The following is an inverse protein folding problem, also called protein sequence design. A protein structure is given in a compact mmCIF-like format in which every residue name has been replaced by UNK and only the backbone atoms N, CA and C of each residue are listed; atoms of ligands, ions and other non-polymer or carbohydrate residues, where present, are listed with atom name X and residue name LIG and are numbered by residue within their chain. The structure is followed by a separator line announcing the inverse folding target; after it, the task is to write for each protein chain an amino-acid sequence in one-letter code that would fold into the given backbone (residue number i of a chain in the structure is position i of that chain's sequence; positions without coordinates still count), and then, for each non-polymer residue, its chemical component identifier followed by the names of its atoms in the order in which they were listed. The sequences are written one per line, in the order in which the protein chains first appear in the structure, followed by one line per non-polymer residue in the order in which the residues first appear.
data_IF_160176256413
#
_entry.id   IF_160176256413
#
_cell.length_a   1.000
_cell.length_b   1.000
_cell.length_c   1.000
_cell.angle_alpha   90.00
_cell.angle_beta   90.00
_cell.angle_gamma   90.00
#
_symmetry.space_group_name_H-M   'P 1'
#
loop_
_entity.id
_entity.type
_entity.pdbx_description
1 polymer ?
#
# COMPACT_ATOMS: atom_id res chain seq x y z
N UNK A 1 -5.86 -46.12 29.25
CA UNK A 1 -5.06 -45.08 28.82
C UNK A 1 -4.45 -44.40 27.28
N UNK A 2 -4.66 -45.47 26.72
CA UNK A 2 -4.60 -45.06 25.32
C UNK A 2 -5.89 -43.97 24.13
N UNK A 3 -6.72 -43.64 24.79
CA UNK A 3 -8.43 -43.27 24.44
C UNK A 3 -7.76 -41.55 24.61
N UNK A 4 -7.37 -41.23 25.90
CA UNK A 4 -6.89 -40.06 26.54
C UNK A 4 -6.29 -39.34 25.68
N UNK A 5 -5.52 -39.96 25.07
CA UNK A 5 -3.96 -39.49 24.89
C UNK A 5 -4.08 -39.21 22.96
N UNK A 6 -5.11 -39.89 22.47
CA UNK A 6 -6.13 -39.69 21.29
C UNK A 6 -6.85 -38.67 20.98
N UNK A 7 -7.61 -38.52 22.36
CA UNK A 7 -8.26 -37.50 22.39
C UNK A 7 -7.06 -35.71 22.52
N UNK A 8 -6.37 -35.60 23.18
CA UNK A 8 -5.19 -34.82 23.70
C UNK A 8 -4.58 -34.58 22.12
N UNK A 9 -4.09 -35.30 21.70
CA UNK A 9 -3.64 -35.29 20.22
C UNK A 9 -4.45 -34.64 19.20
N UNK A 10 -5.73 -35.28 19.11
CA UNK A 10 -6.85 -34.44 18.18
C UNK A 10 -7.10 -33.08 18.39
N UNK A 11 -7.16 -32.59 19.40
CA UNK A 11 -7.47 -31.10 20.13
C UNK A 11 -6.33 -30.59 19.98
N UNK A 12 -4.75 -30.40 20.28
CA UNK A 12 -4.00 -30.09 19.72
C UNK A 12 -3.71 -29.79 17.83
N UNK A 13 -4.33 -30.73 17.00
CA UNK A 13 -4.29 -30.56 15.81
C UNK A 13 -5.39 -29.65 15.36
N UNK A 14 -6.43 -29.49 15.90
CA UNK A 14 -7.80 -28.91 15.21
C UNK A 14 -6.74 -27.38 15.93
N UNK A 15 -6.51 -26.92 17.10
CA UNK A 15 -5.87 -26.09 17.53
C UNK A 15 -4.84 -24.86 16.64
N UNK A 16 -4.10 -25.98 16.14
CA UNK A 16 -2.59 -25.46 14.98
C UNK A 16 -3.52 -25.22 13.83
N UNK A 17 -4.91 -25.99 13.72
CA UNK A 17 -5.36 -25.26 12.10
C UNK A 17 -5.82 -24.07 12.04
N UNK A 18 -5.85 -23.25 13.18
CA UNK A 18 -6.87 -22.27 13.64
C UNK A 18 -5.14 -20.62 13.51
N UNK A 19 -4.68 -20.94 12.33
CA UNK A 19 -3.79 -20.29 12.15
C UNK A 19 -4.61 -18.70 11.52
N UNK A 20 -4.89 -17.74 12.48
CA UNK A 20 -5.32 -16.56 11.95
C UNK A 20 -5.18 -15.87 10.65
N UNK A 21 -5.87 -16.25 9.52
CA UNK A 21 -5.35 -15.70 8.15
C UNK A 21 -5.68 -14.00 8.94
N UNK A 22 -5.08 -12.99 8.94
CA UNK A 22 -5.35 -11.93 9.26
C UNK A 22 -5.59 -11.15 8.35
N UNK A 23 -7.04 -11.21 7.71
CA UNK A 23 -7.56 -10.58 7.04
C UNK A 23 -7.18 -8.93 6.70
N UNK A 24 -6.27 -8.46 6.14
CA UNK A 24 -5.66 -7.49 5.83
C UNK A 24 -6.64 -6.60 5.16
N UNK A 25 -7.30 -5.94 5.79
CA UNK A 25 -8.46 -4.67 4.64
C UNK A 25 -7.91 -3.18 4.70
N UNK A 26 -8.26 -3.10 3.60
CA UNK A 26 -7.32 -1.85 3.10
C UNK A 26 -8.35 -0.48 3.49
N UNK A 27 -7.31 0.19 4.00
CA UNK A 27 -7.85 1.41 4.74
C UNK A 27 -9.18 2.36 3.93
N UNK A 28 -10.32 1.87 4.48
CA UNK A 28 -11.45 2.50 3.83
C UNK A 28 -12.23 3.29 5.25
N UNK A 29 -12.18 4.51 4.24
CA UNK A 29 -12.87 5.78 5.39
C UNK A 29 -14.18 6.03 4.64
N UNK A 30 -15.50 5.69 4.96
CA UNK A 30 -16.71 5.45 4.75
C UNK A 30 -16.78 4.92 3.13
N UNK A 31 -16.47 5.13 2.02
CA UNK A 31 -17.10 4.80 1.17
C UNK A 31 -15.46 4.71 -0.04
N UNK A 32 -14.67 5.45 0.59
CA UNK A 32 -13.51 5.21 -0.27
C UNK A 32 -11.99 3.96 0.37
N UNK A 33 -11.21 3.58 -0.38
CA UNK A 33 -10.16 2.81 -0.10
C UNK A 33 -9.19 4.35 -0.46
N UNK A 34 -8.75 4.02 0.43
CA UNK A 34 -7.24 4.93 1.12
C UNK A 34 -5.60 4.71 0.11
N UNK A 35 -4.90 5.43 -0.69
CA UNK A 35 -4.00 4.91 -1.30
C UNK A 35 -2.61 5.65 -0.62
N UNK A 36 -1.51 5.38 -0.25
CA UNK A 36 -0.29 6.18 0.06
C UNK A 36 0.72 6.65 -1.47
N UNK A 37 0.87 8.26 -1.22
CA UNK A 37 2.16 8.01 -2.32
C UNK A 37 3.06 9.07 -1.72
N UNK A 38 4.35 8.57 -1.84
CA UNK A 38 5.35 9.42 -1.68
C UNK A 38 5.92 10.46 -2.82
N UNK A 39 5.55 11.13 -3.25
CA UNK A 39 6.32 11.52 -4.62
C UNK A 39 7.07 12.99 -4.58
N UNK A 40 7.99 13.51 -5.39
CA UNK A 40 8.62 15.00 -5.14
C UNK A 40 7.82 16.23 -5.76
N UNK A 41 7.14 16.44 -4.70
CA UNK A 41 6.81 17.95 -4.96
C UNK A 41 7.24 18.69 -5.01
N UNK A 42 8.72 19.26 -4.45
CA UNK A 42 9.39 20.09 -4.64
C UNK A 42 10.90 19.20 -4.89
N UNK A 43 12.18 20.10 -4.78
CA UNK A 43 13.98 19.25 -5.27
C UNK A 43 13.91 19.22 -6.65
N UNK A 44 14.93 18.27 -6.90
CA UNK A 44 15.32 17.50 -8.04
C UNK A 44 14.44 17.48 -9.17
N UNK A 45 13.23 16.64 -8.74
CA UNK A 45 12.35 16.03 -9.55
C UNK A 45 11.14 16.76 -10.14
N UNK A 46 10.74 18.16 -9.58
CA UNK A 46 9.54 18.75 -8.86
C UNK A 46 9.08 18.55 -9.80
N UNK A 47 9.68 18.93 -10.94
CA UNK A 47 8.78 19.33 -12.13
C UNK A 47 7.86 17.94 -12.75
N UNK A 48 8.83 16.43 -12.65
CA UNK A 48 8.53 15.12 -13.08
C UNK A 48 7.35 14.38 -11.67
N UNK A 49 7.67 14.95 -10.40
CA UNK A 49 6.95 15.00 -9.35
C UNK A 49 5.34 15.30 -10.10
N UNK A 50 5.41 16.20 -9.80
CA UNK A 50 4.27 17.23 -10.15
C UNK A 50 3.23 16.25 -11.68
N UNK A 51 4.02 16.20 -12.22
CA UNK A 51 3.05 14.89 -13.19
C UNK A 51 2.92 13.82 -12.69
N UNK A 52 3.66 13.12 -12.42
CA UNK A 52 3.23 12.03 -11.85
C UNK A 52 1.73 12.14 -10.67
N UNK A 53 1.76 13.47 -9.89
CA UNK A 53 0.42 13.36 -9.06
C UNK A 53 -0.95 13.95 -9.58
N UNK A 54 -0.29 14.59 -11.03
CA UNK A 54 -0.94 14.75 -11.98
C UNK A 54 -2.04 13.57 -12.34
N UNK A 55 -1.36 12.69 -12.83
CA UNK A 55 -1.40 11.24 -13.40
C UNK A 55 -2.19 10.21 -12.61
N UNK A 56 -1.92 10.66 -11.47
CA UNK A 56 -2.54 9.78 -9.79
C UNK A 56 -3.97 10.04 -9.98
N UNK A 57 -3.98 11.70 -9.95
CA UNK A 57 -5.37 12.54 -9.73
C UNK A 57 -6.21 11.71 -11.24
N UNK A 58 -5.89 12.19 -11.92
CA UNK A 58 -6.06 12.17 -13.41
C UNK A 58 -7.07 10.69 -13.24
N UNK A 59 -6.00 9.30 -12.72
CA UNK A 59 -6.81 7.87 -12.71
C UNK A 59 -7.62 7.89 -11.84
N UNK A 60 -7.58 8.24 -10.56
CA UNK A 60 -8.40 7.93 -9.50
C UNK A 60 -9.94 8.79 -9.67
N UNK A 61 -9.98 10.18 -10.41
CA UNK A 61 -10.93 10.55 -10.81
C UNK A 61 -12.04 10.10 -11.93
N UNK A 62 -11.04 9.53 -13.11
CA UNK A 62 -11.75 8.53 -13.84
C UNK A 62 -12.46 7.35 -13.40
N UNK A 63 -11.68 6.88 -12.65
CA UNK A 63 -11.92 5.71 -11.84
C UNK A 63 -13.39 5.72 -10.85
N UNK A 64 -13.44 6.68 -10.49
CA UNK A 64 -14.45 7.67 -9.15
C UNK A 64 -15.95 8.14 -10.53
N UNK A 65 -15.52 8.53 -11.61
CA UNK A 65 -16.39 8.88 -11.93
C UNK A 65 -17.50 7.93 -12.78
N UNK A 66 -16.38 6.94 -13.27
CA UNK A 66 -16.84 5.74 -13.77
C UNK A 66 -18.19 4.88 -12.43
N UNK A 67 -18.11 5.50 -11.52
CA UNK A 67 -18.72 4.38 -10.12
C UNK A 67 -17.60 3.86 -8.84
N UNK A 68 -16.28 4.10 -9.56
CA UNK A 68 -15.40 3.60 -8.50
C UNK A 68 -15.56 2.04 -8.74
N UNK A 69 -14.88 1.22 -7.67
CA UNK A 69 -14.62 -0.33 -8.29
C UNK A 69 -15.54 -1.10 -7.05
N UNK A 70 -15.78 -2.26 -8.03
CA UNK A 70 -16.81 -3.46 -6.58
C UNK A 70 -15.90 -4.26 -5.76
N UNK A 71 -15.49 -4.21 -4.80
CA UNK A 71 -15.14 -5.45 -3.67
C UNK A 71 -16.62 -5.81 -3.02
N UNK A 72 -16.34 -7.29 -3.29
CA UNK A 72 -17.49 -8.26 -1.80
C UNK A 72 -18.73 -7.37 -1.97
N UNK A 73 -19.03 -7.10 -3.32
CA UNK A 73 -20.60 -6.45 -3.84
C UNK A 73 -21.07 -4.86 -2.86
N UNK A 74 -19.84 -4.39 -2.43
CA UNK A 74 -19.96 -2.79 -2.19
C UNK A 74 -18.72 -2.03 -3.19
N UNK A 75 -19.42 -0.63 -3.85
CA UNK A 75 -18.85 0.17 -4.67
C UNK A 75 -18.10 0.94 -3.64
N UNK A 76 -16.80 0.74 -4.04
CA UNK A 76 -15.43 2.08 -3.37
C UNK A 76 -15.15 3.01 -4.27
N UNK A 77 -14.97 4.35 -3.79
CA UNK A 77 -14.38 5.23 -4.92
C UNK A 77 -12.60 5.02 -4.13
N UNK A 78 -11.85 5.97 -5.01
CA UNK A 78 -10.86 5.78 -4.31
C UNK A 78 -9.64 7.45 -3.85
N UNK A 79 -9.09 7.71 -2.52
CA UNK A 79 -8.75 8.74 -2.57
C UNK A 79 -7.18 8.57 -2.14
N UNK A 80 -6.24 9.80 -2.16
CA UNK A 80 -4.61 9.47 -2.31
C UNK A 80 -4.49 10.69 -0.96
N UNK A 81 -3.74 10.04 -0.10
CA UNK A 81 -2.70 10.51 0.55
C UNK A 81 -0.88 11.27 0.08
N UNK A 82 -1.14 12.12 -0.15
CA UNK A 82 0.32 12.63 -0.45
C UNK A 82 1.22 13.08 0.68
N UNK A 83 2.67 13.10 0.63
CA UNK A 83 3.55 13.67 0.70
C UNK A 83 4.70 13.98 0.02
N UNK A 84 5.27 15.00 0.53
CA UNK A 84 6.40 15.58 -0.80
C UNK A 84 7.93 14.40 0.04
N UNK A 85 8.16 14.10 -0.61
CA UNK A 85 9.48 13.22 -0.32
C UNK A 85 10.83 14.36 -0.90
N UNK A 86 10.61 15.24 -1.59
CA UNK A 86 11.85 16.54 -1.04
C UNK A 86 13.04 15.99 -2.10
N UNK A 87 12.44 14.69 -3.37
CA UNK A 87 13.59 14.45 -4.10
C UNK A 87 14.69 13.78 -3.40
N UNK A 88 14.19 13.36 -2.16
CA UNK A 88 15.30 12.68 -1.32
C UNK A 88 14.97 10.97 -0.89
N UNK A 89 15.70 10.40 -1.36
CA UNK A 89 15.83 8.64 -1.15
C UNK A 89 15.51 8.38 0.10
N UNK A 90 15.59 9.25 0.81
CA UNK A 90 15.91 8.61 2.72
C UNK A 90 14.50 9.21 3.36
N UNK A 91 13.84 10.75 2.97
CA UNK A 91 12.46 11.22 3.03
C UNK A 91 11.40 10.00 2.36
N UNK A 92 11.59 9.55 1.44
CA UNK A 92 11.36 8.88 0.38
C UNK A 92 10.54 7.74 1.26
N UNK A 93 11.77 6.56 1.70
CA UNK A 93 11.35 5.79 2.37
C UNK A 93 10.48 5.81 3.91
N UNK A 94 11.16 7.56 4.43
CA UNK A 94 10.51 7.44 5.90
C UNK A 94 8.95 7.56 6.13
N UNK A 95 8.74 8.47 5.02
CA UNK A 95 7.37 8.57 4.61
C UNK A 95 6.79 7.67 3.95
N UNK A 96 7.25 6.82 3.45
CA UNK A 96 6.53 5.18 3.05
C UNK A 96 6.22 4.06 4.22
N UNK A 97 7.20 4.77 5.04
CA UNK A 97 7.11 4.46 6.71
C UNK A 97 6.23 4.72 7.49
N UNK A 98 5.38 6.51 7.51
CA UNK A 98 4.80 6.66 7.88
C UNK A 98 3.25 6.87 7.32
N UNK A 99 3.14 6.26 5.42
CA UNK A 99 1.73 6.11 5.51
C UNK A 99 1.59 4.87 5.73
N UNK A 100 2.38 3.52 5.95
CA UNK A 100 1.56 2.47 6.53
C UNK A 100 1.51 2.34 7.78
N UNK A 101 2.44 2.63 8.77
CA UNK A 101 2.19 3.17 10.25
C UNK A 101 1.53 3.86 10.51
N UNK A 102 1.41 5.19 10.17
CA UNK A 102 0.47 6.31 10.89
C UNK A 102 -0.75 6.34 10.35
N UNK A 103 -0.64 6.69 8.74
CA UNK A 103 -1.84 6.85 8.13
C UNK A 103 -2.54 5.32 7.82
N UNK A 104 -2.33 4.23 7.97
CA UNK A 104 -2.81 2.71 7.75
C UNK A 104 -3.21 2.56 6.22
N UNK A 105 -2.12 3.21 5.43
CA UNK A 105 -2.73 2.58 3.89
C UNK A 105 -1.87 1.36 3.66
N UNK A 106 -3.15 0.25 2.62
CA UNK A 106 -2.96 -1.08 2.61
C UNK A 106 -1.99 -1.03 0.93
N UNK A 107 -1.65 0.43 0.11
CA UNK A 107 -1.83 -0.02 -1.04
C UNK A 107 -1.06 1.37 -1.36
N UNK A 108 -0.27 1.54 -1.67
CA UNK A 108 1.19 2.64 -2.32
C UNK A 108 1.17 2.83 -3.71
N UNK A 109 1.41 4.27 -4.50
CA UNK A 109 1.52 4.56 -5.41
C UNK A 109 2.83 4.76 -5.40
N UNK A 110 4.20 4.36 -6.44
CA UNK A 110 5.34 4.64 -6.23
C UNK A 110 5.96 5.83 -6.70
N UNK A 111 6.65 6.46 -6.49
CA UNK A 111 7.57 8.25 -6.64
C UNK A 111 8.01 8.02 -8.03
N UNK A 112 8.38 9.29 -8.30
CA UNK A 112 8.99 9.35 -9.89
C UNK A 112 10.52 9.04 -9.56
N UNK A 113 11.22 8.62 -10.01
CA UNK A 113 12.55 7.87 -10.34
C UNK A 113 12.78 6.66 -9.60
N UNK A 114 13.67 5.54 -10.50
CA UNK A 114 13.86 4.56 -9.77
C UNK A 114 14.76 4.64 -8.53
N UNK A 115 15.94 5.62 -8.33
CA UNK A 115 16.18 6.00 -7.45
C UNK A 115 15.43 5.94 -5.80
N UNK A 116 14.50 6.81 -5.66
CA UNK A 116 13.36 6.75 -4.91
C UNK A 116 12.48 5.63 -4.98
N UNK A 117 12.17 4.95 -5.84
CA UNK A 117 11.54 3.74 -5.73
C UNK A 117 12.23 2.61 -5.13
N UNK A 118 13.71 2.48 -5.53
CA UNK A 118 14.59 1.20 -4.43
C UNK A 118 14.67 1.95 -3.44
N UNK A 119 14.41 3.04 -2.90
CA UNK A 119 14.48 3.52 -1.40
C UNK A 119 12.98 3.11 -0.58
N UNK A 120 11.89 2.62 -1.67
CA UNK A 120 10.63 2.85 -0.57
C UNK A 120 10.35 1.50 -0.53
N UNK A 121 10.93 0.84 -1.69
CA UNK A 121 10.48 -1.02 -1.95
C UNK A 121 10.67 -1.73 -0.93
N UNK A 122 11.64 -1.52 -0.58
CA UNK A 122 12.53 -2.36 0.81
C UNK A 122 11.47 -2.46 1.95
N UNK A 123 10.48 -0.89 2.37
CA UNK A 123 9.99 -0.56 3.36
C UNK A 123 8.64 -0.93 3.43
N UNK A 124 8.12 -1.18 1.80
CA UNK A 124 7.20 -1.76 1.81
C UNK A 124 6.57 -3.63 1.25
N UNK A 125 7.97 -3.41 0.84
CA UNK A 125 7.65 -5.28 1.12
C UNK A 125 8.37 -5.91 2.70
N UNK A 126 9.21 -4.91 3.49
CA UNK A 126 9.25 -5.26 4.88
C UNK A 126 7.47 -5.36 5.40
N UNK A 127 6.76 -4.63 5.06
CA UNK A 127 5.15 -4.48 5.80
C UNK A 127 4.10 -5.31 4.99
N UNK A 128 4.47 -6.05 3.89
CA UNK A 128 3.76 -6.55 2.60
C UNK A 128 2.63 -5.51 2.19
N UNK A 129 2.85 -4.54 2.11
CA UNK A 129 2.07 -3.76 1.27
C UNK A 129 2.63 -3.30 -0.11
N UNK A 130 1.71 -3.93 -1.10
CA UNK A 130 1.82 -4.00 -2.11
C UNK A 130 2.06 -2.21 -2.92
N UNK A 131 3.15 -2.08 -3.45
CA UNK A 131 3.50 -0.53 -4.48
C UNK A 131 3.48 -0.59 -5.98
N UNK A 132 2.13 0.17 -6.81
CA UNK A 132 2.13 0.29 -7.96
C UNK A 132 3.25 1.55 -8.57
N UNK A 133 4.25 0.96 -8.96
CA UNK A 133 5.19 1.48 -9.82
C UNK A 133 5.00 1.97 -11.39
N UNK A 134 5.18 3.11 -11.98
CA UNK A 134 4.68 3.76 -13.11
C UNK A 134 6.23 4.24 -13.98
N UNK A 135 6.63 4.67 -12.84
CA UNK A 135 7.91 5.53 -13.09
C UNK A 135 9.33 4.97 -12.89
N UNK A 136 9.54 4.10 -12.45
CA UNK A 136 11.04 3.45 -11.57
C UNK A 136 11.74 2.81 -13.23
N UNK A 137 12.39 3.07 -13.97
CA UNK A 137 12.61 2.64 -15.51
C UNK A 137 14.19 2.14 -15.53
N UNK A 138 14.69 1.74 -14.03
CA UNK A 138 16.00 0.88 -14.30
C UNK A 138 15.53 -0.40 -13.92
N UNK A 139 16.50 -1.24 -14.84
CA UNK A 139 16.52 -2.74 -14.82
C UNK A 139 17.69 -3.12 -13.34
N UNK A 140 17.41 -3.21 -12.67
CA UNK A 140 19.09 -3.59 -11.43
C UNK A 140 17.86 -4.43 -10.69
#
# INVERSE_FOLDING_TARGET
MKIRNFIITFVSAIALLLSTATISFAKVVGDKIILGAAVSLTGKYSSNGVHTQNGYNMAVERINSMGGVKVGGKTYKFDIIYYDDESNPKRAAQLAERLIKQDGVEFMLGPYSSGLTKAMAPVTEKYGVPMVEANGASRS
#
